data_IF_723525116776
#
_entry.id   IF_723525116776
#
_cell.length_a   1.000
_cell.length_b   1.000
_cell.length_c   1.000
_cell.angle_alpha   90.00
_cell.angle_beta   90.00
_cell.angle_gamma   90.00
#
_symmetry.space_group_name_H-M   'P 1'
#
loop_
_entity.id
_entity.type
_entity.pdbx_description
1 polymer ?
#
# COMPACT_ATOMS: atom_id res chain seq x y z
N UNK A 1 27.91 -8.27 -28.82
CA UNK A 1 27.63 -7.18 -28.42
C UNK A 1 28.06 -6.90 -27.06
N UNK A 2 29.17 -6.01 -27.06
CA UNK A 2 30.20 -5.23 -26.08
C UNK A 2 29.11 -4.06 -25.65
N UNK A 3 28.77 -4.16 -24.12
CA UNK A 3 27.75 -3.00 -23.57
C UNK A 3 28.79 -2.42 -23.24
N UNK A 4 29.36 -0.95 -23.96
CA UNK A 4 30.06 -0.05 -24.01
C UNK A 4 29.71 0.58 -22.54
N UNK A 5 30.40 0.84 -21.86
CA UNK A 5 30.20 1.70 -20.30
C UNK A 5 29.85 3.20 -20.65
N UNK A 6 28.70 3.65 -21.26
CA UNK A 6 28.89 4.95 -21.00
C UNK A 6 28.47 5.48 -19.73
N UNK A 7 29.56 6.04 -19.56
CA UNK A 7 30.52 7.09 -18.27
C UNK A 7 29.66 8.15 -18.34
N UNK A 8 28.30 8.27 -17.59
CA UNK A 8 27.81 9.54 -17.57
C UNK A 8 28.08 10.29 -16.80
N UNK A 9 28.59 11.11 -16.82
CA UNK A 9 29.38 12.10 -15.75
C UNK A 9 28.55 13.56 -16.13
N UNK A 10 27.78 13.37 -14.43
CA UNK A 10 26.88 14.32 -14.27
C UNK A 10 27.97 15.75 -13.12
N UNK A 11 28.20 16.63 -14.15
CA UNK A 11 28.87 17.70 -13.32
C UNK A 11 27.97 18.64 -13.24
N UNK A 12 27.98 19.35 -11.45
CA UNK A 12 27.54 20.20 -11.60
C UNK A 12 28.36 21.13 -11.04
N UNK A 13 28.07 22.40 -11.85
CA UNK A 13 28.71 23.75 -11.78
C UNK A 13 28.37 25.02 -11.28
N UNK A 14 28.70 25.81 -10.34
CA UNK A 14 27.99 27.06 -10.14
C UNK A 14 28.46 28.54 -10.53
N UNK A 15 27.83 29.31 -11.53
CA UNK A 15 28.56 30.44 -12.05
C UNK A 15 28.79 31.20 -10.82
N UNK A 16 29.17 31.67 -10.32
CA UNK A 16 29.76 32.70 -9.11
C UNK A 16 30.00 33.98 -10.25
N UNK A 17 28.85 34.35 -10.84
CA UNK A 17 29.48 36.13 -10.99
C UNK A 17 29.05 36.64 -10.21
N UNK A 18 29.91 37.99 -10.68
CA UNK A 18 30.27 38.89 -9.15
C UNK A 18 29.08 39.58 -8.63
N UNK A 19 27.96 39.07 -8.56
CA UNK A 19 27.06 39.17 -7.64
C UNK A 19 25.58 37.64 -7.42
N UNK A 20 25.83 37.81 -6.25
CA UNK A 20 24.78 36.49 -5.09
C UNK A 20 23.63 36.55 -5.72
N UNK A 21 22.82 36.87 -6.63
CA UNK A 21 21.40 36.82 -7.10
C UNK A 21 21.08 35.70 -8.32
N UNK A 22 22.17 34.96 -8.93
CA UNK A 22 20.86 34.28 -9.79
C UNK A 22 21.76 32.50 -9.79
N UNK A 23 22.12 31.75 -8.85
CA UNK A 23 22.65 30.85 -8.87
C UNK A 23 22.20 29.97 -9.96
N UNK A 24 22.98 29.33 -10.54
CA UNK A 24 21.97 28.11 -11.57
C UNK A 24 22.40 27.02 -11.78
N UNK A 25 21.77 25.95 -11.17
CA UNK A 25 22.28 24.52 -11.12
C UNK A 25 22.09 23.78 -13.04
N UNK A 26 23.46 23.80 -13.32
CA UNK A 26 23.35 22.88 -14.42
C UNK A 26 23.87 21.70 -14.47
N UNK A 27 22.80 20.87 -15.39
CA UNK A 27 22.92 19.49 -15.03
C UNK A 27 23.67 18.76 -16.89
N UNK A 28 24.28 18.39 -16.71
CA UNK A 28 25.21 17.62 -18.24
C UNK A 28 25.30 16.23 -18.55
N UNK A 29 24.39 15.74 -19.11
CA UNK A 29 24.03 13.87 -19.52
C UNK A 29 25.06 13.92 -21.23
N UNK A 30 26.01 14.00 -21.25
CA UNK A 30 26.33 13.67 -22.39
C UNK A 30 26.79 15.05 -22.91
N UNK A 31 25.77 14.82 -24.44
CA UNK A 31 25.43 16.72 -25.13
C UNK A 31 24.76 17.03 -24.46
N UNK A 32 23.67 16.83 -23.98
CA UNK A 32 22.72 17.42 -23.42
C UNK A 32 22.77 17.97 -22.40
N UNK A 33 22.29 19.42 -22.14
CA UNK A 33 22.63 20.10 -20.86
C UNK A 33 21.05 20.68 -20.62
N UNK A 34 21.01 20.92 -19.39
CA UNK A 34 19.90 21.18 -18.66
C UNK A 34 19.79 22.28 -17.42
N UNK A 35 19.61 23.27 -17.44
CA UNK A 35 19.86 24.83 -16.88
C UNK A 35 18.84 25.37 -16.05
N UNK A 36 19.15 24.92 -14.70
CA UNK A 36 17.81 25.14 -13.77
C UNK A 36 18.08 26.28 -12.58
N UNK A 37 17.06 27.23 -12.25
CA UNK A 37 17.05 28.38 -11.07
C UNK A 37 17.18 27.02 -9.65
N UNK A 38 18.30 27.81 -8.97
CA UNK A 38 18.25 27.04 -7.47
C UNK A 38 16.76 27.49 -6.72
N UNK A 39 16.70 26.99 -6.23
CA UNK A 39 15.43 27.25 -4.97
C UNK A 39 15.45 27.96 -4.02
N UNK A 40 15.15 29.01 -3.65
CA UNK A 40 15.52 29.77 -2.30
C UNK A 40 15.35 29.12 -1.17
N UNK A 41 16.63 28.64 -0.51
CA UNK A 41 17.01 28.52 0.67
C UNK A 41 17.45 26.90 0.42
N UNK A 42 17.78 26.22 -0.36
CA UNK A 42 18.96 25.71 -1.00
C UNK A 42 20.33 26.26 -0.59
N UNK A 43 21.09 25.68 0.45
CA UNK A 43 22.45 26.22 0.79
C UNK A 43 23.57 25.03 0.54
N UNK A 44 24.40 25.01 0.09
CA UNK A 44 25.46 23.92 -0.50
C UNK A 44 27.07 24.06 0.16
N UNK A 45 27.27 23.37 1.11
CA UNK A 45 28.88 24.01 1.81
C UNK A 45 29.82 22.50 1.08
N UNK A 46 30.94 23.10 1.15
CA UNK A 46 32.29 22.49 0.64
C UNK A 46 33.07 23.04 -0.36
N UNK A 47 34.05 22.27 -0.64
CA UNK A 47 35.38 23.05 -0.93
C UNK A 47 35.18 22.52 -2.82
N UNK A 48 35.48 23.93 -3.30
CA UNK A 48 35.42 24.13 -4.63
C UNK A 48 36.35 23.09 -5.74
N UNK A 49 35.98 22.85 -6.61
CA UNK A 49 34.42 22.58 -7.17
C UNK A 49 33.70 21.57 -6.69
N UNK A 50 33.18 21.37 -6.39
CA UNK A 50 32.11 20.57 -5.18
C UNK A 50 31.78 18.89 -6.31
N UNK A 51 32.82 17.98 -6.14
CA UNK A 51 32.06 17.19 -7.14
C UNK A 51 31.25 15.92 -6.08
N UNK A 52 30.01 16.22 -6.71
CA UNK A 52 28.83 14.64 -6.38
C UNK A 52 28.91 13.72 -7.58
N UNK A 53 29.18 12.53 -7.34
CA UNK A 53 29.19 11.43 -8.05
C UNK A 53 28.01 10.73 -7.73
N UNK A 54 26.88 10.26 -9.00
CA UNK A 54 26.03 9.21 -8.78
C UNK A 54 26.66 8.33 -9.55
N UNK A 55 26.29 6.98 -8.94
CA UNK A 55 26.54 6.22 -9.63
C UNK A 55 24.94 5.45 -10.53
N UNK A 56 25.16 4.68 -11.78
CA UNK A 56 23.73 3.93 -11.85
C UNK A 56 24.29 2.78 -11.77
N UNK A 57 23.30 2.01 -11.15
CA UNK A 57 23.50 0.30 -11.36
C UNK A 57 23.28 -0.08 -12.87
N UNK A 58 23.51 -1.25 -13.12
CA UNK A 58 24.12 -1.24 -14.80
C UNK A 58 22.70 -1.99 -15.30
N UNK A 59 21.80 -1.68 -15.22
CA UNK A 59 20.53 -1.66 -15.53
C UNK A 59 19.57 -0.81 -15.44
N UNK A 60 19.99 0.79 -15.66
CA UNK A 60 19.73 2.20 -15.92
C UNK A 60 19.34 1.72 -17.44
N UNK A 61 17.98 1.12 -17.90
CA UNK A 61 17.82 1.55 -19.38
C UNK A 61 16.60 2.61 -19.47
N UNK A 62 17.83 4.03 -20.48
CA UNK A 62 17.54 5.26 -21.08
C UNK A 62 16.71 4.82 -22.13
N UNK A 63 15.20 5.12 -22.64
CA UNK A 63 14.20 4.35 -23.47
C UNK A 63 14.91 5.60 -24.55
N UNK A 64 15.56 5.23 -25.95
CA UNK A 64 16.04 5.66 -26.66
C UNK A 64 15.34 5.38 -28.21
N UNK A 65 14.33 6.57 -28.33
CA UNK A 65 14.08 6.64 -29.66
C UNK A 65 15.19 7.71 -30.00
N UNK A 66 15.18 7.77 -31.66
CA UNK A 66 15.78 7.93 -32.58
C UNK A 66 17.48 8.57 -31.84
N UNK A 67 18.26 7.92 -33.01
CA UNK A 67 19.30 7.90 -33.81
C UNK A 67 19.88 7.10 -34.73
N UNK A 68 19.91 6.50 -36.17
CA UNK A 68 20.61 5.78 -36.39
C UNK A 68 21.74 6.57 -36.81
N UNK A 69 22.97 5.76 -36.86
CA UNK A 69 23.93 5.50 -37.93
C UNK A 69 25.48 5.32 -37.76
N UNK A 70 26.61 4.22 -37.80
CA UNK A 70 27.84 3.94 -38.28
C UNK A 70 28.88 3.85 -37.56
N UNK A 71 29.14 2.65 -37.51
CA UNK A 71 30.42 2.04 -37.38
C UNK A 71 31.40 2.74 -37.11
N UNK A 72 32.74 2.67 -36.09
CA UNK A 72 33.89 1.34 -36.64
C UNK A 72 33.97 0.88 -35.59
N UNK A 73 35.08 -0.50 -35.52
CA UNK A 73 35.48 -1.22 -34.65
C UNK A 73 36.80 -0.48 -34.10
N UNK A 74 37.24 -1.17 -32.70
CA UNK A 74 38.95 -1.60 -33.04
C UNK A 74 38.82 -2.54 -31.19
N UNK A 75 40.21 -3.03 -31.74
CA UNK A 75 40.37 -4.53 -30.46
C UNK A 75 41.51 -3.79 -29.29
N UNK A 76 41.27 -4.79 -27.94
CA UNK A 76 41.83 -5.46 -27.55
C UNK A 76 41.98 -5.90 -26.07
N UNK A 77 42.49 -6.60 -25.08
CA UNK A 77 42.01 -7.92 -24.30
C UNK A 77 43.32 -7.67 -23.47
N UNK A 78 42.87 -8.35 -22.42
CA UNK A 78 42.96 -8.65 -20.84
C UNK A 78 43.65 -8.52 -20.21
N UNK A 79 43.45 -8.23 -18.76
CA UNK A 79 44.66 -8.62 -17.42
C UNK A 79 43.79 -8.99 -16.14
N UNK A 80 43.95 -10.54 -16.19
CA UNK A 80 43.39 -11.12 -14.77
C UNK A 80 44.51 -10.89 -13.66
N UNK A 81 43.90 -10.56 -12.37
CA UNK A 81 44.50 -11.05 -11.15
C UNK A 81 43.60 -11.23 -10.19
N UNK A 82 43.78 -12.66 -9.90
CA UNK A 82 42.85 -13.37 -8.46
C UNK A 82 43.99 -13.50 -7.42
N UNK A 83 42.81 -13.64 -6.25
CA UNK A 83 43.44 -14.04 -4.77
C UNK A 83 42.84 -12.60 -3.70
N UNK A 84 42.06 -13.05 -3.32
CA UNK A 84 42.35 -13.63 -1.53
C UNK A 84 40.86 -13.99 -1.38
N UNK A 85 40.35 -15.44 -1.66
CA UNK A 85 39.21 -16.30 -0.93
C UNK A 85 39.75 -16.63 0.76
N UNK A 86 39.17 -15.93 1.73
CA UNK A 86 39.44 -16.40 2.91
C UNK A 86 38.22 -16.28 3.98
N UNK A 87 37.91 -14.51 3.66
CA UNK A 87 37.60 -14.03 5.02
C UNK A 87 36.28 -13.50 4.95
N UNK A 88 35.58 -13.71 3.51
CA UNK A 88 34.40 -13.57 3.44
C UNK A 88 32.99 -14.39 3.09
N UNK A 89 32.80 -15.06 4.32
CA UNK A 89 31.55 -16.16 4.27
C UNK A 89 30.63 -15.99 5.59
N UNK A 90 30.70 -15.18 5.63
CA UNK A 90 29.35 -14.43 6.72
C UNK A 90 28.74 -13.33 6.18
N UNK A 91 28.80 -12.65 5.28
CA UNK A 91 27.86 -11.55 5.09
C UNK A 91 27.78 -11.01 3.32
N UNK A 92 26.85 -12.69 2.82
CA UNK A 92 26.52 -12.47 0.93
C UNK A 92 24.84 -13.05 1.14
N UNK A 93 24.26 -12.93 1.73
CA UNK A 93 22.58 -12.95 1.74
C UNK A 93 21.96 -11.68 1.70
N UNK A 94 22.73 -11.60 -0.39
CA UNK A 94 21.66 -10.40 -0.52
C UNK A 94 20.14 -10.62 -0.18
N UNK A 95 19.89 -9.73 0.90
CA UNK A 95 18.29 -8.97 0.98
C UNK A 95 17.38 -8.67 -0.53
N UNK A 96 16.87 -9.00 -0.99
CA UNK A 96 16.42 -9.10 -2.12
C UNK A 96 15.51 -7.52 -1.35
N UNK A 97 15.60 -6.47 -2.18
CA UNK A 97 15.33 -5.27 -1.61
C UNK A 97 13.60 -5.47 -1.87
N UNK A 98 13.41 -6.37 -3.66
CA UNK A 98 11.92 -6.85 -3.97
C UNK A 98 12.57 -8.18 -4.87
N UNK A 99 11.22 -8.85 -4.64
CA UNK A 99 11.56 -9.85 -5.91
C UNK A 99 11.46 -9.14 -7.12
N UNK A 100 11.55 -10.11 -7.87
CA UNK A 100 11.10 -9.27 -8.99
C UNK A 100 9.61 -10.02 -9.44
N UNK A 101 9.13 -9.17 -10.11
CA UNK A 101 7.21 -9.33 -10.90
C UNK A 101 7.24 -10.84 -11.14
N UNK A 102 8.13 -11.15 -12.00
CA UNK A 102 8.13 -12.34 -12.88
C UNK A 102 8.54 -13.53 -12.04
N UNK A 103 8.71 -13.80 -10.79
CA UNK A 103 8.84 -15.07 -9.92
C UNK A 103 8.18 -16.37 -10.07
N UNK A 104 8.30 -17.21 -10.35
CA UNK A 104 7.33 -18.34 -10.75
C UNK A 104 6.81 -18.78 -9.29
N UNK A 105 5.60 -18.20 -8.98
CA UNK A 105 4.58 -19.01 -7.90
C UNK A 105 5.48 -20.63 -7.66
N UNK A 106 5.94 -20.73 -6.87
CA UNK A 106 6.41 -21.63 -5.81
C UNK A 106 5.09 -22.05 -4.96
N UNK A 107 4.52 -23.37 -5.52
CA UNK A 107 3.72 -23.86 -4.47
C UNK A 107 3.78 -23.74 -3.02
N UNK A 108 3.08 -22.75 -2.16
CA UNK A 108 3.46 -22.90 -0.64
C UNK A 108 2.24 -24.34 -0.06
N UNK A 109 3.69 -25.15 0.14
CA UNK A 109 2.70 -26.07 1.21
C UNK A 109 2.37 -25.71 2.68
N UNK A 110 2.82 -24.63 3.05
CA UNK A 110 2.79 -23.91 4.10
C UNK A 110 1.62 -22.93 4.04
N UNK A 111 0.43 -23.11 4.94
CA UNK A 111 -0.76 -22.13 4.77
C UNK A 111 -0.51 -21.34 6.04
N UNK A 112 -0.20 -19.88 5.67
CA UNK A 112 -0.08 -19.14 7.07
C UNK A 112 -1.16 -18.63 7.32
N UNK A 113 -1.83 -18.62 9.34
CA UNK A 113 -2.93 -18.50 9.38
C UNK A 113 -3.43 -17.20 9.36
N UNK A 114 -4.11 -16.39 8.59
CA UNK A 114 -4.56 -15.50 8.35
C UNK A 114 -5.86 -14.88 9.66
N UNK A 115 -5.09 -13.35 9.66
CA UNK A 115 -6.14 -13.37 11.10
C UNK A 115 -7.51 -13.55 10.76
N UNK A 116 -8.20 -14.11 11.55
CA UNK A 116 -9.96 -14.48 11.57
C UNK A 116 -10.61 -13.22 11.96
N UNK A 117 -11.13 -12.41 10.39
CA UNK A 117 -11.88 -11.21 11.02
C UNK A 117 -13.28 -10.98 11.62
N UNK A 118 -13.15 -10.43 12.86
CA UNK A 118 -14.00 -10.16 14.13
C UNK A 118 -13.26 -10.88 15.21
N UNK A 119 -12.50 -11.77 15.08
CA UNK A 119 -12.19 -12.30 16.47
C UNK A 119 -13.05 -13.84 16.64
N UNK A 120 -12.33 -14.48 17.24
CA UNK A 120 -13.02 -15.26 18.20
C UNK A 120 -14.55 -15.79 18.29
N UNK A 121 -14.61 -14.96 19.30
CA UNK A 121 -15.86 -14.08 19.58
C UNK A 121 -16.83 -13.86 19.30
N UNK A 122 -17.17 -13.45 17.69
CA UNK A 122 -17.73 -12.89 17.13
C UNK A 122 -18.83 -14.38 16.96
N UNK A 123 -20.37 -14.01 17.09
CA UNK A 123 -21.64 -14.66 16.91
C UNK A 123 -21.44 -14.72 15.53
N UNK A 124 -21.06 -15.86 15.00
CA UNK A 124 -21.76 -15.81 13.23
C UNK A 124 -22.91 -16.28 12.92
N UNK A 125 -23.83 -16.83 13.60
CA UNK A 125 -25.26 -17.30 13.52
C UNK A 125 -26.14 -15.89 14.50
N UNK A 126 -26.57 -15.50 13.60
CA UNK A 126 -27.58 -14.29 14.02
C UNK A 126 -29.31 -14.45 14.33
N UNK A 127 -29.43 -15.44 13.39
CA UNK A 127 -30.48 -15.88 12.94
C UNK A 127 -31.86 -15.75 13.98
N UNK A 128 -31.34 -16.42 14.62
CA UNK A 128 -32.39 -16.83 15.97
C UNK A 128 -32.65 -15.41 16.93
N UNK A 129 -31.22 -14.47 16.99
CA UNK A 129 -31.55 -12.85 17.56
C UNK A 129 -32.32 -12.13 16.56
N UNK A 130 -32.00 -12.35 15.30
CA UNK A 130 -33.05 -11.58 14.55
C UNK A 130 -34.17 -12.11 14.67
N UNK A 131 -35.04 -13.32 14.48
CA UNK A 131 -36.06 -13.53 14.16
C UNK A 131 -36.69 -13.44 15.68
N UNK A 132 -36.62 -13.08 16.62
CA UNK A 132 -36.99 -13.12 17.95
C UNK A 132 -37.95 -11.61 18.13
N UNK A 133 -38.79 -11.88 19.08
CA UNK A 133 -39.67 -10.55 19.21
C UNK A 133 -39.15 -9.56 19.94
N UNK A 134 -37.49 -9.71 21.12
CA UNK A 134 -36.87 -8.64 21.03
C UNK A 134 -36.07 -7.89 20.36
N UNK A 135 -35.37 -8.34 18.71
CA UNK A 135 -35.41 -7.44 18.06
C UNK A 135 -36.50 -6.49 17.25
N UNK A 136 -37.44 -7.21 17.09
CA UNK A 136 -39.10 -6.64 16.33
C UNK A 136 -39.19 -5.35 17.16
N UNK A 137 -39.31 -5.81 18.75
CA UNK A 137 -39.93 -4.54 19.30
C UNK A 137 -38.97 -3.24 19.42
N UNK A 138 -37.31 -3.52 19.47
CA UNK A 138 -35.82 -2.68 19.64
C UNK A 138 -36.26 -2.03 18.15
N UNK A 139 -35.91 -3.02 16.79
CA UNK A 139 -35.14 -2.17 16.01
C UNK A 139 -36.31 -1.32 15.11
N UNK A 140 -36.11 0.09 15.52
CA UNK A 140 -36.84 0.82 14.59
C UNK A 140 -35.80 1.36 13.68
N UNK A 141 -36.28 1.22 12.10
CA UNK A 141 -35.00 1.14 10.94
C UNK A 141 -34.68 2.92 11.16
N UNK A 142 -33.40 3.36 11.48
CA UNK A 142 -32.68 4.69 11.03
C UNK A 142 -32.19 5.46 10.05
N UNK A 143 -30.45 5.55 10.35
CA UNK A 143 -29.88 6.56 8.88
C UNK A 143 -29.67 4.70 8.05
N UNK A 144 -29.13 5.00 6.98
CA UNK A 144 -27.64 4.13 6.26
C UNK A 144 -27.25 4.42 6.22
N UNK A 145 -26.00 3.46 6.67
CA UNK A 145 -24.75 3.10 6.23
C UNK A 145 -23.94 2.32 4.93
N UNK A 146 -23.29 2.57 4.41
CA UNK A 146 -22.88 1.96 3.45
C UNK A 146 -21.04 1.19 3.30
N UNK A 147 -21.32 -0.04 3.34
CA UNK A 147 -19.99 -0.53 3.80
C UNK A 147 -18.90 -0.87 2.19
N UNK A 148 -18.19 -0.60 2.14
CA UNK A 148 -17.26 -1.22 1.08
C UNK A 148 -15.61 -1.96 1.28
N UNK A 149 -15.79 -3.13 0.43
CA UNK A 149 -14.02 -3.46 0.04
C UNK A 149 -13.04 -2.72 -1.16
N UNK A 150 -12.08 -2.20 -0.75
CA UNK A 150 -11.69 -1.02 -2.36
C UNK A 150 -10.28 -2.03 -2.42
N UNK A 151 -9.86 -2.22 -3.78
CA UNK A 151 -8.88 -2.64 -4.12
C UNK A 151 -8.41 -1.87 -5.08
N UNK A 152 -7.00 -1.74 -5.36
CA UNK A 152 -6.28 -0.82 -6.48
C UNK A 152 -5.17 -1.86 -7.38
N UNK A 153 -4.68 -1.76 -8.24
CA UNK A 153 -2.94 -2.13 -8.90
C UNK A 153 -2.41 -2.12 -8.13
N UNK A 154 -2.25 -1.07 -7.28
CA UNK A 154 -0.97 -1.35 -6.48
C UNK A 154 -0.98 -2.18 -4.73
N UNK A 155 -2.45 -1.99 -4.66
CA UNK A 155 -2.63 -2.86 -3.69
C UNK A 155 -2.84 -4.42 -4.17
N UNK A 156 -3.06 -4.50 -5.49
CA UNK A 156 -2.88 -5.98 -6.20
C UNK A 156 -1.76 -6.55 -5.99
N UNK A 157 -0.52 -5.52 -6.32
CA UNK A 157 0.98 -5.93 -6.63
C UNK A 157 1.30 -6.02 -5.12
N UNK A 158 1.29 -5.36 -4.26
CA UNK A 158 1.47 -5.63 -2.47
C UNK A 158 0.98 -6.81 -2.13
N UNK A 159 -0.23 -7.19 -2.46
CA UNK A 159 -0.57 -8.74 -1.91
C UNK A 159 0.01 -9.27 -2.55
N UNK A 160 0.87 -9.47 -4.30
CA UNK A 160 1.85 -10.54 -4.53
C UNK A 160 2.55 -10.51 -3.92
N UNK A 161 3.70 -9.35 -3.86
CA UNK A 161 4.89 -8.89 -3.10
C UNK A 161 4.77 -9.70 -1.39
N UNK A 162 4.11 -8.97 -0.63
CA UNK A 162 3.99 -9.97 0.76
C UNK A 162 3.17 -11.11 0.21
N UNK A 163 2.26 -11.27 -0.58
CA UNK A 163 2.11 -12.71 -0.44
C UNK A 163 0.80 -12.83 0.79
N UNK A 164 -0.18 -11.79 0.68
CA UNK A 164 -1.19 -11.53 1.81
C UNK A 164 -2.42 -10.82 1.27
N UNK A 165 -3.87 -11.53 1.93
CA UNK A 165 -4.99 -11.10 1.13
C UNK A 165 -4.90 -9.07 1.66
N UNK A 166 -4.48 -8.02 0.98
CA UNK A 166 -4.70 -6.96 1.99
C UNK A 166 -6.13 -6.61 1.29
N UNK A 167 -6.92 -5.43 1.81
CA UNK A 167 -7.64 -4.77 0.98
C UNK A 167 -8.15 -3.36 1.90
N UNK A 168 -8.37 -2.56 1.53
CA UNK A 168 -9.15 -1.59 2.21
C UNK A 168 -10.83 -1.52 2.13
N UNK A 169 -10.82 -2.29 3.53
CA UNK A 169 -12.14 -1.53 3.95
C UNK A 169 -12.92 -0.23 4.76
N UNK A 170 -13.89 0.67 4.33
CA UNK A 170 -14.70 1.66 4.75
C UNK A 170 -15.77 0.97 4.73
N UNK A 171 -16.95 2.65 5.36
CA UNK A 171 -17.62 2.76 5.65
C UNK A 171 -18.06 4.45 5.46
N UNK A 172 -19.63 4.72 4.48
CA UNK A 172 -19.64 6.27 4.26
C UNK A 172 -21.02 5.80 4.50
N UNK A 173 -21.61 7.34 4.47
CA UNK A 173 -23.22 7.61 4.17
C UNK A 173 -23.74 6.72 2.95
N UNK A 174 -24.99 6.59 2.67
CA UNK A 174 -25.98 6.03 1.82
C UNK A 174 -25.48 6.89 0.44
N UNK A 175 -24.77 5.84 -0.45
CA UNK A 175 -24.96 6.70 -2.14
C UNK A 175 -23.50 7.20 -2.45
N UNK A 176 -22.70 6.81 -1.08
CA UNK A 176 -21.13 8.05 -1.14
C UNK A 176 -19.87 7.03 -1.51
N UNK A 177 -20.26 5.67 -1.90
CA UNK A 177 -19.06 4.64 -2.36
C UNK A 177 -18.46 5.16 -3.18
N UNK A 178 -19.38 6.13 -4.25
CA UNK A 178 -18.18 6.06 -5.84
C UNK A 178 -17.47 7.66 -5.27
N UNK A 179 -17.86 8.37 -4.64
CA UNK A 179 -17.11 9.47 -4.07
C UNK A 179 -15.84 9.09 -3.25
N UNK A 180 -16.03 8.15 -2.24
CA UNK A 180 -15.18 7.56 -1.49
C UNK A 180 -13.87 7.32 -1.95
N UNK A 181 -14.43 5.93 -3.01
CA UNK A 181 -13.54 5.47 -3.98
C UNK A 181 -12.91 6.82 -5.02
N UNK A 182 -13.34 7.85 -5.58
CA UNK A 182 -12.82 8.74 -6.39
C UNK A 182 -11.60 9.77 -5.57
N UNK A 183 -12.03 9.90 -3.85
CA UNK A 183 -11.17 10.12 -2.82
C UNK A 183 -10.25 9.47 -3.10
N UNK A 184 -10.17 7.84 -2.48
CA UNK A 184 -8.99 7.40 -2.42
C UNK A 184 -7.89 7.46 -3.54
N UNK A 185 -8.34 7.14 -4.70
CA UNK A 185 -7.78 7.20 -5.57
C UNK A 185 -6.97 8.90 -5.83
N UNK A 186 -7.77 9.87 -5.76
CA UNK A 186 -6.95 10.84 -5.83
C UNK A 186 -5.96 11.49 -4.91
N UNK A 187 -5.91 10.54 -3.46
CA UNK A 187 -4.93 10.46 -2.24
C UNK A 187 -4.13 9.74 -2.32
N UNK A 188 -4.16 8.78 -3.63
CA UNK A 188 -3.25 7.29 -3.40
C UNK A 188 -3.22 6.76 -2.38
N UNK A 189 -4.18 6.45 -1.60
CA UNK A 189 -4.35 6.12 -0.14
C UNK A 189 -3.11 4.81 0.26
N UNK A 190 -2.42 4.78 0.66
CA UNK A 190 -1.43 3.99 1.54
C UNK A 190 -0.45 3.64 -0.07
N UNK A 191 -0.23 4.62 -0.74
CA UNK A 191 1.04 4.24 -1.58
C UNK A 191 2.86 4.37 -1.19
N UNK A 192 2.40 4.98 0.34
CA UNK A 192 3.54 5.48 0.74
C UNK A 192 4.23 4.70 1.69
N UNK A 193 5.42 4.54 1.53
CA UNK A 193 6.29 3.90 3.01
C UNK A 193 7.63 4.61 3.16
N UNK A 194 7.97 4.16 4.28
CA UNK A 194 9.84 4.58 4.27
C UNK A 194 10.51 3.23 3.82
N UNK A 195 11.89 3.79 3.68
CA UNK A 195 13.10 2.64 3.73
C UNK A 195 14.20 3.20 4.55
N UNK A 196 14.42 2.31 5.27
CA UNK A 196 15.63 3.21 6.42
C UNK A 196 15.47 4.03 7.27
N UNK A 197 14.27 4.02 7.38
CA UNK A 197 13.39 5.49 8.30
C UNK A 197 13.97 6.89 7.64
N UNK A 198 14.43 6.63 5.72
CA UNK A 198 14.05 8.00 5.19
C UNK A 198 12.67 7.87 4.54
N UNK A 199 11.74 9.12 4.32
CA UNK A 199 10.50 9.42 4.12
C UNK A 199 10.93 10.21 2.90
N UNK A 200 9.62 10.22 2.40
CA UNK A 200 8.57 8.92 2.14
C UNK A 200 9.06 8.33 0.41
N UNK A 201 9.07 6.99 0.42
CA UNK A 201 8.45 6.38 -1.39
C UNK A 201 7.42 5.97 -1.51
N UNK A 202 7.19 6.54 -2.44
CA UNK A 202 5.93 6.00 -2.85
C UNK A 202 5.74 4.87 -4.41
N UNK A 203 4.92 3.82 -4.10
CA UNK A 203 4.52 3.24 -4.88
C UNK A 203 3.48 3.61 -6.07
N UNK A 204 3.17 2.68 -7.40
CA UNK A 204 2.58 3.48 -8.37
C UNK A 204 1.29 2.28 -8.16
N UNK A 205 -0.03 2.65 -9.18
CA UNK A 205 -0.91 2.07 -9.15
C UNK A 205 -1.76 2.22 -8.27
N UNK A 206 -2.09 3.33 -7.07
CA UNK A 206 -2.81 3.60 -6.25
C UNK A 206 -4.06 4.48 -6.61
N UNK A 207 -3.77 5.31 -7.51
CA UNK A 207 -4.73 6.57 -8.66
C UNK A 207 -5.66 5.78 -9.03
N UNK A 208 -5.97 4.28 -8.76
CA UNK A 208 -7.51 3.74 -9.68
C UNK A 208 -8.28 2.26 -8.26
N UNK A 209 -8.64 3.40 -7.69
CA UNK A 209 -8.94 2.66 -6.51
C UNK A 209 -10.42 1.84 -7.61
N UNK A 210 -11.05 0.76 -7.34
CA UNK A 210 -12.47 0.66 -7.16
C UNK A 210 -12.96 -0.08 -6.14
N UNK A 211 -14.20 -0.25 -6.02
CA UNK A 211 -14.83 -1.01 -4.50
C UNK A 211 -15.75 -2.22 -5.42
N UNK A 212 -14.71 -3.38 -5.11
CA UNK A 212 -15.29 -5.01 -5.07
C UNK A 212 -16.78 -5.50 -4.85
N UNK A 213 -17.47 -6.08 -5.30
CA UNK A 213 -18.35 -6.75 -4.78
C UNK A 213 -18.06 -7.99 -3.76
N UNK A 214 -19.05 -7.57 -2.94
CA UNK A 214 -19.31 -8.38 -1.87
C UNK A 214 -20.19 -9.65 -1.92
N UNK A 215 -20.27 -10.74 -1.31
CA UNK A 215 -20.99 -11.86 -1.48
C UNK A 215 -21.96 -11.93 0.02
N UNK A 216 -22.91 -12.13 -0.80
CA UNK A 216 -24.06 -12.68 1.27
C UNK A 216 -24.25 -13.79 1.20
N UNK A 217 -23.84 -14.67 2.01
CA UNK A 217 -24.28 -15.30 2.41
C UNK A 217 -25.69 -16.18 2.06
N UNK A 218 -25.86 -17.12 1.85
CA UNK A 218 -27.11 -17.69 1.65
C UNK A 218 -27.72 -17.84 2.73
N UNK A 219 -27.16 -17.93 4.15
CA UNK A 219 -28.00 -18.20 5.22
C UNK A 219 -27.95 -16.43 5.91
N UNK A 220 -28.18 -15.70 5.14
CA UNK A 220 -28.48 -14.23 5.66
C UNK A 220 -30.13 -14.00 5.74
N UNK A 221 -30.50 -14.11 7.10
CA UNK A 221 -31.52 -13.66 7.45
C UNK A 221 -32.72 -12.82 7.12
N UNK A 222 -33.61 -12.40 6.74
CA UNK A 222 -34.50 -12.11 5.90
C UNK A 222 -34.65 -10.28 7.00
N UNK A 223 -34.80 -10.44 7.82
CA UNK A 223 -34.41 -9.67 9.58
C UNK A 223 -33.41 -8.90 9.32
N UNK A 224 -31.98 -9.38 8.62
CA UNK A 224 -30.95 -8.74 8.81
C UNK A 224 -31.22 -6.98 8.47
N UNK A 225 -30.26 -6.12 9.56
CA UNK A 225 -30.33 -4.67 9.04
C UNK A 225 -29.08 -4.95 7.57
N UNK A 226 -28.85 -5.66 7.35
CA UNK A 226 -27.77 -6.00 6.04
C UNK A 226 -28.21 -5.98 4.41
N UNK A 227 -28.01 -5.37 3.20
CA UNK A 227 -28.32 -5.80 1.94
C UNK A 227 -27.33 -5.64 0.86
N UNK A 228 -27.15 -6.44 0.32
CA UNK A 228 -26.60 -6.22 -1.06
C UNK A 228 -26.36 -4.98 -1.65
N UNK A 229 -25.67 -4.41 -1.92
CA UNK A 229 -25.60 -3.38 -3.37
C UNK A 229 -24.48 -4.11 -4.66
N UNK A 230 -24.43 -3.32 -5.69
CA UNK A 230 -23.82 -3.98 -6.62
C UNK A 230 -22.57 -3.85 -6.47
N UNK A 231 -21.87 -3.15 -5.26
CA UNK A 231 -20.19 -2.95 -5.16
C UNK A 231 -20.00 -2.42 -3.66
N UNK A 232 -20.62 -3.31 -2.42
CA UNK A 232 -20.57 -3.19 -1.22
C UNK A 232 -21.92 -3.78 -0.64
N UNK A 233 -21.97 -3.31 0.75
CA UNK A 233 -23.13 -3.37 1.63
C UNK A 233 -24.02 -2.12 2.05
N UNK A 234 -25.21 -2.25 1.70
CA UNK A 234 -26.59 -0.98 2.74
C UNK A 234 -26.74 -1.98 4.07
N UNK A 235 -26.59 -0.63 5.22
CA UNK A 235 -26.68 -1.45 6.62
C UNK A 235 -27.35 -0.45 7.09
N UNK A 236 -28.88 -0.58 7.91
CA UNK A 236 -29.94 0.13 8.54
C UNK A 236 -29.32 0.53 9.58
N UNK A 237 -29.30 1.17 10.34
CA UNK A 237 -28.92 1.18 11.78
C UNK A 237 -30.08 1.43 12.65
N UNK A 238 -30.32 0.73 13.91
CA UNK A 238 -31.33 1.42 14.96
C UNK A 238 -31.31 2.98 14.75
N UNK A 239 -32.54 3.21 14.96
CA UNK A 239 -33.03 4.99 14.95
C UNK A 239 -32.72 5.57 16.15
N UNK A 240 -31.55 5.18 17.09
CA UNK A 240 -31.20 5.37 18.07
C UNK A 240 -29.87 5.74 18.23
N UNK A 241 -28.85 4.94 17.30
CA UNK A 241 -27.65 4.47 17.03
C UNK A 241 -27.01 5.64 15.96
N UNK A 242 -26.08 6.49 16.40
CA UNK A 242 -25.81 7.31 16.07
C UNK A 242 -24.25 6.90 14.78
N UNK A 243 -24.19 7.24 13.75
CA UNK A 243 -23.16 7.19 12.88
C UNK A 243 -21.66 7.33 13.49
N UNK A 244 -21.19 7.74 14.24
CA UNK A 244 -20.19 7.91 15.59
C UNK A 244 -20.14 6.17 16.16
N UNK A 245 -21.12 5.82 16.98
CA UNK A 245 -21.36 4.64 17.81
C UNK A 245 -21.28 3.61 16.43
N UNK A 246 -21.80 3.55 15.72
CA UNK A 246 -21.45 2.60 14.51
C UNK A 246 -20.35 2.27 14.05
N UNK A 247 -19.37 3.36 13.37
CA UNK A 247 -18.37 3.51 12.67
C UNK A 247 -17.11 2.90 14.31
N UNK A 248 -17.38 3.34 14.90
CA UNK A 248 -16.52 3.13 16.78
C UNK A 248 -16.55 1.30 16.80
N UNK A 249 -17.72 0.80 16.94
CA UNK A 249 -18.35 -0.66 17.05
C UNK A 249 -17.25 -1.60 16.29
N UNK A 250 -17.92 -0.91 14.66
CA UNK A 250 -17.26 -1.32 13.65
C UNK A 250 -15.78 -1.81 13.12
N UNK A 251 -14.98 -0.45 13.80
CA UNK A 251 -13.92 -0.59 13.77
C UNK A 251 -12.81 -1.14 14.94
N UNK A 252 -13.77 -1.32 16.37
CA UNK A 252 -13.20 -1.90 17.26
C UNK A 252 -12.85 -3.74 16.90
N UNK A 253 -14.21 -3.80 16.12
CA UNK A 253 -14.51 -5.45 15.46
C UNK A 253 -13.48 -5.72 14.41
N UNK A 254 -13.15 -4.93 13.20
CA UNK A 254 -12.25 -5.59 12.42
C UNK A 254 -10.81 -5.24 13.37
N UNK A 255 -10.63 -4.56 13.83
CA UNK A 255 -9.49 -4.57 14.47
C UNK A 255 -8.56 -5.88 14.42
N UNK A 256 -9.31 -6.84 14.72
CA UNK A 256 -8.90 -8.13 14.73
C UNK A 256 -8.02 -8.64 13.01
N UNK A 257 -8.36 -8.01 12.39
CA UNK A 257 -7.98 -8.68 10.88
C UNK A 257 -7.17 -7.51 10.36
N UNK A 258 -6.89 -6.32 11.41
CA UNK A 258 -5.71 -4.84 11.39
C UNK A 258 -4.40 -5.08 10.46
N UNK A 259 -4.28 -4.49 9.27
CA UNK A 259 -3.66 -5.07 8.72
C UNK A 259 -2.00 -4.41 9.88
N UNK A 260 -2.24 -3.05 10.41
CA UNK A 260 -1.37 -2.94 11.85
C UNK A 260 -1.06 -3.58 12.62
N UNK A 261 -2.27 -4.15 12.94
CA UNK A 261 -2.18 -5.17 14.16
C UNK A 261 -1.55 -5.95 13.69
N UNK A 262 -2.40 -6.68 12.71
CA UNK A 262 -1.53 -8.63 12.31
C UNK A 262 -0.11 -8.38 11.88
N UNK A 263 0.77 -7.28 11.55
CA UNK A 263 2.21 -7.34 11.15
C UNK A 263 2.78 -6.99 12.07
N UNK A 264 2.52 -7.03 13.22
CA UNK A 264 3.44 -7.16 14.57
C UNK A 264 3.33 -8.33 15.48
N UNK A 265 2.23 -9.46 15.00
CA UNK A 265 1.81 -10.78 15.41
C UNK A 265 3.09 -11.55 15.49
N UNK A 266 3.71 -12.65 16.08
CA UNK A 266 4.56 -13.84 15.56
C UNK A 266 4.36 -14.35 14.54
N UNK A 267 2.78 -14.77 14.18
CA UNK A 267 3.08 -15.01 12.71
C UNK A 267 3.34 -14.43 11.51
N UNK A 268 3.15 -13.33 11.61
CA UNK A 268 3.42 -12.26 10.88
C UNK A 268 5.09 -12.10 10.76
N UNK A 269 5.42 -12.19 11.77
CA UNK A 269 6.52 -11.96 11.75
C UNK A 269 7.38 -13.46 11.40
N UNK A 270 7.25 -14.50 11.81
CA UNK A 270 7.26 -15.69 11.37
C UNK A 270 7.11 -15.56 9.68
N UNK A 271 6.34 -15.42 9.33
CA UNK A 271 5.98 -15.04 7.67
C UNK A 271 6.84 -14.44 7.10
N UNK A 272 7.09 -12.83 7.20
CA UNK A 272 8.14 -12.19 6.65
C UNK A 272 9.45 -12.28 6.34
N UNK A 273 10.15 -13.46 8.04
CA UNK A 273 11.36 -13.63 7.48
C UNK A 273 11.41 -14.97 6.83
N UNK A 274 10.27 -15.90 6.59
CA UNK A 274 10.35 -16.62 5.98
C UNK A 274 10.14 -16.50 4.33
N UNK A 275 9.75 -15.64 3.87
CA UNK A 275 9.63 -14.90 2.43
C UNK A 275 10.70 -13.96 2.17
N UNK A 276 11.73 -13.45 3.17
CA UNK A 276 12.34 -12.75 2.94
C UNK A 276 11.83 -11.36 2.56
N UNK A 277 10.72 -10.70 3.40
CA UNK A 277 10.16 -9.80 2.50
C UNK A 277 10.83 -8.73 3.54
N UNK A 278 11.54 -7.18 2.95
CA UNK A 278 11.56 -6.20 3.49
C UNK A 278 10.40 -5.78 4.94
N UNK A 279 10.91 -5.40 6.09
CA UNK A 279 9.78 -5.08 6.90
C UNK A 279 9.75 -3.54 6.18
N UNK A 280 10.07 -2.75 6.13
CA UNK A 280 9.72 -1.33 6.04
C UNK A 280 8.98 -1.08 5.09
N UNK A 281 8.65 -2.08 3.99
CA UNK A 281 7.53 -1.72 3.04
C UNK A 281 6.34 -1.73 3.75
N UNK A 282 6.30 -2.72 4.68
CA UNK A 282 4.91 -3.06 5.25
C UNK A 282 4.04 -1.84 5.79
N UNK A 283 4.65 -0.59 6.56
CA UNK A 283 4.38 0.11 6.92
C UNK A 283 3.88 1.05 5.83
N UNK A 284 2.28 1.33 5.72
CA UNK A 284 2.05 2.00 4.98
C UNK A 284 1.35 3.71 4.78
N UNK A 285 1.81 4.10 4.54
CA UNK A 285 0.95 6.17 4.62
C UNK A 285 0.21 6.48 3.52
N UNK A 286 -0.69 7.53 3.69
CA UNK A 286 -1.22 8.22 2.67
C UNK A 286 -0.28 9.70 3.07
N UNK A 287 -0.12 10.48 2.02
CA UNK A 287 -0.22 11.61 1.91
C UNK A 287 -1.48 12.64 0.99
N UNK A 288 -2.19 13.15 2.20
CA UNK A 288 -3.11 14.40 2.24
C UNK A 288 -3.17 15.60 1.71
N UNK A 289 -1.81 15.96 1.88
CA UNK A 289 -1.33 17.38 1.63
C UNK A 289 -2.16 18.63 0.92
N UNK A 290 -2.84 19.21 1.61
CA UNK A 290 -4.14 20.32 1.36
C UNK A 290 -2.59 21.80 1.48
N UNK A 291 -2.52 21.95 0.23
CA UNK A 291 -1.95 23.47 0.34
C UNK A 291 -0.20 23.79 0.04
N UNK A 292 0.30 22.79 -0.18
CA UNK A 292 1.54 22.69 -0.65
C UNK A 292 2.53 22.01 0.58
N UNK A 293 1.79 21.78 2.02
CA UNK A 293 2.55 20.68 2.61
C UNK A 293 1.99 19.42 2.71
N UNK A 294 3.19 18.75 2.98
CA UNK A 294 3.19 16.80 3.28
C UNK A 294 2.13 17.12 4.35
N UNK A 295 1.27 16.15 4.14
CA UNK A 295 0.38 15.77 5.60
C UNK A 295 0.10 14.16 5.21
N UNK A 296 1.31 13.47 5.96
CA UNK A 296 1.64 11.76 5.98
C UNK A 296 1.02 11.47 6.94
N UNK A 297 -0.20 10.36 6.54
CA UNK A 297 -0.78 9.69 7.89
C UNK A 297 -0.50 8.47 7.62
N UNK A 298 -0.71 7.70 8.74
CA UNK A 298 -0.35 6.07 8.66
C UNK A 298 -2.12 5.81 8.34
N UNK A 299 -2.01 4.73 7.06
CA UNK A 299 -3.12 4.00 6.27
C UNK A 299 -3.83 3.03 7.34
N UNK A 300 -4.55 3.21 8.37
CA UNK A 300 -5.53 2.70 9.49
C UNK A 300 -6.69 2.10 8.85
N UNK A 301 -6.78 1.88 7.44
CA UNK A 301 -7.89 1.03 7.00
C UNK A 301 -7.90 0.24 6.03
N UNK A 302 -6.32 -0.64 6.19
CA UNK A 302 -6.11 -1.73 5.31
C UNK A 302 -6.09 -3.08 6.46
N UNK A 303 -6.88 -3.94 5.91
CA UNK A 303 -7.07 -5.01 6.49
C UNK A 303 -6.73 -6.21 5.66
N UNK A 304 -6.62 -7.32 6.89
CA UNK A 304 -6.63 -8.87 6.25
C UNK A 304 -7.61 -9.21 5.59
N UNK A 305 -8.38 -9.23 4.29
CA UNK A 305 -9.44 -10.04 4.15
C UNK A 305 -9.44 -10.58 2.70
N UNK A 306 -10.35 -11.76 2.79
CA UNK A 306 -10.10 -12.31 1.56
C UNK A 306 -12.15 -12.04 0.69
N UNK A 307 -12.19 -10.66 -0.47
CA UNK A 307 -13.16 -10.59 -0.63
C UNK A 307 -13.99 -11.51 -1.40
N UNK A 308 -13.18 -12.33 -1.86
CA UNK A 308 -13.40 -13.72 -2.98
C UNK A 308 -14.04 -14.37 -1.88
N UNK A 309 -13.64 -14.50 -0.60
CA UNK A 309 -13.95 -15.85 0.17
C UNK A 309 -15.43 -15.68 1.21
N UNK A 310 -16.31 -16.88 1.11
CA UNK A 310 -17.71 -16.67 1.52
C UNK A 310 -17.56 -16.73 2.64
N UNK A 311 -16.23 -17.11 3.90
CA UNK A 311 -16.40 -17.09 5.18
C UNK A 311 -15.98 -15.85 5.65
N UNK A 312 -15.12 -15.37 4.85
CA UNK A 312 -14.65 -13.89 5.03
C UNK A 312 -15.98 -12.91 5.12
N UNK A 313 -16.86 -13.19 3.90
CA UNK A 313 -18.00 -11.92 3.85
C UNK A 313 -18.48 -12.26 5.02
N UNK A 314 -19.39 -13.55 4.99
CA UNK A 314 -20.16 -14.03 6.64
C UNK A 314 -19.84 -13.11 7.49
N UNK A 315 -18.40 -13.37 7.43
CA UNK A 315 -17.64 -12.71 9.31
C UNK A 315 -17.71 -11.07 8.92
N UNK A 316 -17.81 -10.29 7.80
CA UNK A 316 -18.00 -9.13 7.55
C UNK A 316 -19.32 -8.35 7.99
N UNK A 317 -20.40 -9.49 8.01
CA UNK A 317 -21.50 -9.37 7.73
C UNK A 317 -21.85 -9.55 9.37
N UNK A 318 -21.41 -10.76 9.70
CA UNK A 318 -21.65 -10.80 11.41
C UNK A 318 -21.22 -9.67 12.28
N UNK A 319 -19.98 -9.36 11.92
CA UNK A 319 -19.44 -8.05 12.67
C UNK A 319 -20.31 -6.79 12.72
N UNK A 320 -21.02 -6.21 11.63
CA UNK A 320 -22.43 -5.79 11.34
C UNK A 320 -23.21 -5.30 12.08
N UNK A 321 -23.79 -7.25 12.30
CA UNK A 321 -25.00 -7.47 12.98
C UNK A 321 -24.80 -7.20 14.42
N UNK A 322 -23.64 -8.14 14.78
CA UNK A 322 -22.82 -8.22 16.04
C UNK A 322 -22.99 -6.50 17.07
N UNK A 323 -22.70 -5.49 15.95
CA UNK A 323 -21.93 -4.28 16.22
C UNK A 323 -23.98 -3.63 16.75
N UNK A 324 -24.83 -4.09 15.47
CA UNK A 324 -26.09 -3.48 15.78
C UNK A 324 -27.00 -4.39 16.75
N UNK A 325 -26.83 -5.41 17.09
CA UNK A 325 -27.37 -6.30 18.49
C UNK A 325 -26.64 -5.64 19.46
N UNK A 326 -25.28 -5.69 19.44
CA UNK A 326 -25.02 -5.02 20.98
C UNK A 326 -25.29 -3.73 21.32
N UNK A 327 -25.15 -3.09 20.28
CA UNK A 327 -26.04 -1.64 20.33
C UNK A 327 -27.37 -1.76 20.94
N UNK A 328 -28.37 -2.88 20.70
CA UNK A 328 -29.47 -3.04 21.42
C UNK A 328 -29.71 -4.03 22.81
N UNK A 329 -28.59 -4.21 23.01
CA UNK A 329 -28.49 -5.09 24.06
C UNK A 329 -29.19 -6.43 23.89
N UNK A 330 -29.19 -6.85 22.75
CA UNK A 330 -29.75 -8.50 22.74
C UNK A 330 -28.46 -9.67 22.97
N UNK A 331 -26.83 -9.03 22.76
CA UNK A 331 -25.96 -10.03 22.56
C UNK A 331 -24.87 -9.48 24.10
#
# INVERSE_FOLDING_TARGET
>A
MTTGNTNIQLTISFDAGSEPKSATLRIELGQAQISLPLPDGLHFEGENPLNISLSFPDNFIFDKEAFHANDTADTETPHQTVTSKAAQNKADEKQLLLPSPHSPKAPSRYQTQWPVIGGDDLLLETADVLNSKAFSDKFLPGIKRHIYIAGCDGLRDLKRQLSIPIFKVGECGEGRIADRIKQQSKDQYGSYYKIDGDWPVQDEGYDNYSALQIYLPETLHEKSPVRALTRGLSVTLPHDMSRQQFSRGFQKRLASCSWLDWRNSEDAIDHFERKNINQDIIDRYTDYGVGGGSDITQATELYCIRNENPEDCKRLIAIIENVILAHMGLI
#
